data_IF_415540283195
#
_entry.id   IF_415540283195
#
_cell.length_a   1.000
_cell.length_b   1.000
_cell.length_c   1.000
_cell.angle_alpha   90.00
_cell.angle_beta   90.00
_cell.angle_gamma   90.00
#
_symmetry.space_group_name_H-M   'P 1'
#
loop_
_entity.id
_entity.type
_entity.pdbx_description
1 polymer ?
#
# COMPACT_ATOMS: atom_id res chain seq x y z
N UNK A 1 -0.20 24.16 -1.38
CA UNK A 1 -1.77 23.94 -1.02
C UNK A 1 -1.98 22.28 -0.69
N UNK A 2 -2.71 22.04 0.32
CA UNK A 2 -2.93 21.39 1.20
C UNK A 2 -3.74 20.29 0.29
N UNK A 3 -4.21 20.87 -0.98
CA UNK A 3 -5.86 19.72 -1.16
C UNK A 3 -5.25 18.28 -1.73
N UNK A 4 -3.82 18.30 -1.79
CA UNK A 4 -3.31 17.10 -2.63
C UNK A 4 -2.87 16.16 -1.70
N UNK A 5 -2.75 16.54 -0.75
CA UNK A 5 -2.24 15.71 0.60
C UNK A 5 -3.19 15.24 1.34
N UNK A 6 -4.54 16.46 1.70
CA UNK A 6 -5.70 15.83 2.28
C UNK A 6 -6.55 14.80 1.46
N UNK A 7 -6.53 14.90 0.03
CA UNK A 7 -6.79 14.22 -1.24
C UNK A 7 -6.56 12.62 -0.92
N UNK A 8 -5.34 12.68 -0.84
CA UNK A 8 -4.59 11.01 -0.79
C UNK A 8 -4.69 10.72 0.44
N UNK A 9 -5.01 11.37 1.48
CA UNK A 9 -5.70 10.63 3.00
C UNK A 9 -7.09 10.14 3.18
N UNK A 10 -8.13 11.09 1.83
CA UNK A 10 -9.10 10.43 2.14
C UNK A 10 -9.47 9.45 1.06
N UNK A 11 -8.65 9.23 0.18
CA UNK A 11 -8.33 8.13 -0.76
C UNK A 11 -8.29 6.96 -0.18
N UNK A 12 -7.12 7.20 0.77
CA UNK A 12 -6.27 6.13 1.51
C UNK A 12 -7.21 5.58 2.88
N UNK A 13 -8.03 6.05 3.26
CA UNK A 13 -9.32 6.15 4.16
C UNK A 13 -10.26 5.58 3.13
N UNK A 14 -10.75 5.97 1.91
CA UNK A 14 -12.08 5.23 1.47
C UNK A 14 -11.00 4.04 1.19
N UNK A 15 -10.28 3.62 0.82
CA UNK A 15 -9.59 1.86 0.62
C UNK A 15 -10.12 1.19 1.78
N UNK A 16 -9.61 1.68 2.71
CA UNK A 16 -9.09 0.99 4.20
C UNK A 16 -10.64 0.37 4.45
N UNK A 17 -11.59 1.69 4.25
CA UNK A 17 -13.19 1.48 4.79
C UNK A 17 -13.56 0.27 4.05
N UNK A 18 -13.27 0.21 2.62
CA UNK A 18 -13.67 -0.86 1.95
C UNK A 18 -13.32 -2.11 2.24
N UNK A 19 -11.84 -2.25 2.20
CA UNK A 19 -10.68 -3.12 3.02
C UNK A 19 -11.35 -3.60 4.36
N UNK A 20 -12.14 -3.04 4.82
CA UNK A 20 -12.70 -3.50 6.38
C UNK A 20 -13.59 -4.26 6.09
N UNK A 21 -15.01 -3.14 5.29
CA UNK A 21 -15.91 -4.77 5.10
C UNK A 21 -15.46 -5.74 3.81
N UNK A 22 -14.37 -6.06 3.66
CA UNK A 22 -14.62 -7.37 2.70
C UNK A 22 -14.66 -6.72 1.21
N UNK A 23 -14.65 -5.51 0.85
CA UNK A 23 -15.30 -5.34 -0.20
C UNK A 23 -13.79 -4.79 -1.27
N UNK A 24 -13.30 -6.08 -1.60
CA UNK A 24 -12.29 -5.86 -2.70
C UNK A 24 -12.55 -4.85 -3.90
N UNK A 25 -13.44 -5.26 -4.85
CA UNK A 25 -13.97 -4.50 -5.81
C UNK A 25 -14.02 -2.66 -5.54
N UNK A 26 -14.62 -2.69 -4.03
CA UNK A 26 -14.62 -1.16 -3.78
C UNK A 26 -12.80 -0.45 -3.87
N UNK A 27 -12.26 -1.42 -3.47
CA UNK A 27 -10.58 -1.17 -3.14
C UNK A 27 -10.33 -1.21 -4.20
N UNK A 28 -10.15 -1.95 -5.38
CA UNK A 28 -10.12 -1.67 -6.98
C UNK A 28 -10.39 -0.62 -7.50
N UNK A 29 -11.93 -0.11 -7.13
CA UNK A 29 -12.91 1.02 -7.75
C UNK A 29 -11.83 2.21 -7.13
N UNK A 30 -11.67 2.07 -5.98
CA UNK A 30 -10.90 3.37 -5.15
C UNK A 30 -10.11 3.67 -5.99
N UNK A 31 -8.83 3.08 -6.08
CA UNK A 31 -7.87 3.14 -6.94
C UNK A 31 -7.88 3.35 -8.19
N UNK A 32 -9.10 2.89 -9.23
CA UNK A 32 -8.61 3.07 -10.48
C UNK A 32 -9.55 4.79 -10.95
N UNK A 33 -10.54 4.75 -9.32
CA UNK A 33 -10.88 6.51 -9.34
C UNK A 33 -9.92 7.54 -9.21
N UNK A 34 -8.75 6.99 -8.86
CA UNK A 34 -7.20 7.74 -8.23
C UNK A 34 -7.18 7.83 -9.47
N UNK A 35 -6.48 6.71 -10.26
CA UNK A 35 -5.33 6.71 -11.40
C UNK A 35 -5.88 7.87 -12.49
N UNK A 36 -7.68 7.59 -12.69
CA UNK A 36 -8.14 8.44 -13.60
C UNK A 36 -8.17 9.98 -13.15
N UNK A 37 -8.01 10.28 -11.76
CA UNK A 37 -7.71 11.98 -11.80
C UNK A 37 -6.78 12.38 -11.39
N UNK A 38 -5.47 11.20 -11.01
CA UNK A 38 -4.44 11.30 -10.67
C UNK A 38 -3.31 11.17 -11.04
N UNK A 39 -3.62 9.91 -11.80
CA UNK A 39 -2.89 9.18 -12.00
C UNK A 39 -1.56 8.33 -11.47
N UNK A 40 -0.94 7.53 -11.93
CA UNK A 40 0.10 6.33 -11.47
C UNK A 40 0.97 7.34 -10.08
N UNK A 41 0.93 8.52 -9.84
CA UNK A 41 1.52 8.92 -9.56
C UNK A 41 0.60 9.56 -8.22
N UNK A 42 -0.50 9.61 -8.34
CA UNK A 42 -1.55 9.82 -6.92
C UNK A 42 -1.85 8.43 -6.50
N UNK A 43 -2.15 7.63 -7.04
CA UNK A 43 -2.51 5.92 -6.57
C UNK A 43 -1.11 5.40 -5.54
N UNK A 44 0.44 5.89 -6.57
CA UNK A 44 1.54 5.26 -5.50
C UNK A 44 1.55 6.28 -4.05
N UNK A 45 1.23 7.68 -4.52
CA UNK A 45 0.57 8.18 -2.67
C UNK A 45 -0.42 7.70 -1.66
N UNK A 46 -1.24 7.19 -2.37
CA UNK A 46 -2.55 6.12 -1.65
C UNK A 46 -1.54 4.54 -1.22
N UNK A 47 -1.00 4.37 -2.18
CA UNK A 47 -0.09 2.77 -1.71
C UNK A 47 0.99 3.45 -0.66
N UNK A 48 1.58 4.44 -0.42
CA UNK A 48 2.43 5.08 0.46
C UNK A 48 2.01 5.33 1.76
N UNK A 49 1.03 5.60 1.68
CA UNK A 49 -0.12 6.19 2.92
C UNK A 49 -0.53 4.75 3.67
N UNK A 50 -0.85 3.65 2.82
CA UNK A 50 -1.35 2.51 3.36
C UNK A 50 0.16 1.92 4.20
N UNK A 51 1.20 1.65 3.41
CA UNK A 51 2.11 1.18 3.78
C UNK A 51 2.57 2.11 5.34
N UNK A 52 2.76 3.09 5.13
CA UNK A 52 3.17 3.96 6.54
C UNK A 52 1.79 3.82 7.53
N UNK A 53 0.56 3.58 7.35
CA UNK A 53 -0.64 3.11 8.45
C UNK A 53 0.16 1.61 8.97
N UNK A 54 0.17 0.64 7.82
CA UNK A 54 0.77 -0.50 8.34
C UNK A 54 2.41 -0.63 9.30
N UNK A 55 3.03 0.58 8.67
CA UNK A 55 4.93 -0.11 10.09
C UNK A 55 4.26 0.94 11.24
N UNK A 56 3.66 1.91 11.03
CA UNK A 56 2.44 2.66 12.26
C UNK A 56 4.43 3.87 12.61
N UNK A 57 3.72 4.70 13.76
CA UNK A 57 4.44 5.47 14.43
C UNK A 57 5.89 4.94 15.28
N UNK A 58 5.43 3.73 15.39
CA UNK A 58 6.92 3.28 16.24
C UNK A 58 8.39 2.66 14.98
N UNK A 59 7.87 2.62 14.16
CA UNK A 59 8.99 2.32 13.01
C UNK A 59 10.22 3.47 13.28
N UNK A 60 11.58 2.94 14.14
CA UNK A 60 12.49 3.64 13.71
C UNK A 60 12.90 3.94 12.23
N UNK A 61 13.18 5.13 12.07
CA UNK A 61 13.36 4.99 10.56
C UNK A 61 15.08 4.53 10.51
N UNK A 62 15.06 3.93 10.26
CA UNK A 62 16.60 2.95 9.43
C UNK A 62 16.53 1.63 10.71
N UNK A 63 16.22 0.73 10.18
CA UNK A 63 16.71 -0.64 10.47
C UNK A 63 15.87 -1.66 11.01
N UNK A 64 14.52 -1.53 10.82
CA UNK A 64 13.30 -2.40 11.24
C UNK A 64 13.69 -3.17 9.78
N UNK A 65 13.93 -4.57 10.25
CA UNK A 65 13.80 -5.60 9.70
C UNK A 65 12.21 -5.90 9.70
N UNK A 66 11.73 -5.80 8.01
CA UNK A 66 10.32 -6.77 8.49
C UNK A 66 10.46 -8.67 8.02
N UNK A 67 10.02 -8.68 9.15
CA UNK A 67 10.08 -10.76 8.70
C UNK A 67 8.91 -11.08 8.20
N UNK A 68 8.94 -11.38 7.05
CA UNK A 68 8.19 -11.91 6.37
C UNK A 68 8.06 -13.61 5.83
N UNK A 69 8.04 -14.46 6.92
CA UNK A 69 8.39 -15.71 6.98
C UNK A 69 7.78 -16.55 5.55
N UNK A 70 8.77 -17.63 4.61
CA UNK A 70 8.24 -17.69 3.52
C UNK A 70 7.97 -17.26 2.25
N UNK A 71 8.60 -16.22 2.62
CA UNK A 71 8.55 -14.85 1.41
C UNK A 71 8.89 -14.97 -0.52
N UNK A 72 9.86 -16.27 -0.10
CA UNK A 72 10.31 -16.63 -0.91
C UNK A 72 9.37 -17.40 -2.47
N UNK A 73 8.87 -18.17 -1.35
CA UNK A 73 7.51 -19.10 -1.59
C UNK A 73 5.98 -18.44 -2.04
N UNK A 74 5.90 -16.73 -1.32
CA UNK A 74 4.88 -16.52 -1.54
C UNK A 74 4.42 -15.78 -3.41
N UNK A 75 3.24 -15.90 -3.31
CA UNK A 75 2.93 -15.61 -4.57
C UNK A 75 3.51 -13.48 -5.04
N UNK A 76 3.17 -13.45 -6.43
CA UNK A 76 3.68 -12.02 -6.41
C UNK A 76 3.24 -10.64 -5.97
N UNK A 77 2.13 -10.99 -6.15
CA UNK A 77 1.06 -9.37 -4.85
C UNK A 77 1.63 -9.59 -3.67
N UNK A 78 1.70 -10.97 -2.75
CA UNK A 78 2.68 -10.54 -1.26
C UNK A 78 3.97 -10.15 -1.25
N UNK A 79 5.03 -10.75 -2.44
CA UNK A 79 6.11 -10.47 -2.27
C UNK A 79 6.31 -8.81 -2.46
N UNK A 80 5.71 -8.43 -3.32
CA UNK A 80 5.38 -7.04 -3.88
C UNK A 80 5.35 -6.42 -2.31
N UNK A 81 3.80 -6.86 -2.23
CA UNK A 81 3.71 -5.70 -0.39
C UNK A 81 4.93 -6.03 0.44
N UNK A 82 5.25 -7.18 0.58
CA UNK A 82 6.57 -7.28 1.57
C UNK A 82 7.68 -6.19 1.03
N UNK A 83 7.79 -6.11 0.02
CA UNK A 83 9.08 -5.26 -0.49
C UNK A 83 8.61 -3.52 -0.35
N UNK A 84 7.25 -3.41 -0.93
CA UNK A 84 7.12 -1.96 -0.90
C UNK A 84 6.68 -1.55 0.46
N UNK A 85 6.49 -2.06 1.45
CA UNK A 85 6.73 -1.55 2.98
C UNK A 85 7.54 -1.73 3.46
N UNK A 86 8.62 -2.84 3.37
CA UNK A 86 10.40 -2.78 3.28
C UNK A 86 10.58 -1.24 2.76
N UNK A 87 10.72 -0.83 1.44
CA UNK A 87 10.66 0.40 1.38
C UNK A 87 10.61 1.75 2.05
N UNK A 88 9.46 1.38 2.14
CA UNK A 88 8.76 2.76 3.04
C UNK A 88 9.43 2.79 4.31
N UNK A 89 9.36 1.59 5.26
CA UNK A 89 10.28 1.15 6.74
C UNK A 89 11.94 1.48 6.85
N UNK A 90 12.07 1.90 5.47
CA UNK A 90 13.86 2.40 5.07
C UNK A 90 14.05 3.64 4.64
N UNK A 91 12.54 4.33 4.54
CA UNK A 91 12.98 5.82 3.82
C UNK A 91 13.19 5.33 1.98
N UNK A 92 12.61 4.41 1.90
CA UNK A 92 13.66 4.19 0.26
C UNK A 92 12.50 4.30 -0.53
N UNK A 93 12.18 5.75 -0.99
CA UNK A 93 10.92 5.97 -1.94
C UNK A 93 11.58 5.58 -3.69
N UNK A 94 12.83 5.16 -3.61
CA UNK A 94 13.30 5.33 -5.06
C UNK A 94 13.03 3.53 -5.42
N UNK A 95 12.90 2.92 -4.45
CA UNK A 95 12.80 1.35 -4.59
C UNK A 95 11.16 1.04 -4.91
N UNK A 96 10.32 1.99 -3.70
CA UNK A 96 8.61 1.80 -3.68
C UNK A 96 8.38 2.21 -5.12
N UNK A 97 8.88 3.26 -5.54
CA UNK A 97 8.24 3.72 -6.94
C UNK A 97 8.65 2.68 -8.23
N UNK A 98 10.37 2.53 -7.99
CA UNK A 98 10.43 1.26 -9.09
C UNK A 98 9.42 -0.30 -8.79
N UNK A 99 9.05 -0.47 -7.59
CA UNK A 99 7.98 -1.10 -7.75
C UNK A 99 6.41 -1.14 -8.11
N UNK A 100 6.28 -0.01 -7.91
CA UNK A 100 5.27 0.76 -8.48
C UNK A 100 4.83 0.19 -10.15
N UNK A 101 5.86 1.27 -10.34
CA UNK A 101 6.20 0.92 -11.95
C UNK A 101 6.05 -0.35 -12.76
N UNK A 102 6.76 -0.96 -11.76
CA UNK A 102 7.30 -2.85 -12.37
C UNK A 102 5.68 -3.28 -12.29
N UNK A 103 5.10 -3.42 -11.23
CA UNK A 103 4.04 -3.95 -11.11
C UNK A 103 2.94 -3.21 -12.21
N UNK A 104 3.06 -2.15 -12.23
CA UNK A 104 1.86 -1.31 -13.41
C UNK A 104 2.51 -2.03 -14.44
N UNK A 105 3.76 -1.63 -15.32
CA UNK A 105 4.21 -2.89 -16.20
C UNK A 105 3.73 -4.06 -16.89
N UNK A 106 4.06 -4.81 -15.60
CA UNK A 106 3.55 -6.43 -15.63
C UNK A 106 1.70 -6.55 -15.55
N UNK A 107 0.90 -5.48 -15.04
CA UNK A 107 -0.23 -5.41 -15.48
C UNK A 107 -1.02 -6.06 -13.99
N UNK A 108 -0.22 -5.88 -12.87
CA UNK A 108 -0.74 -7.04 -11.32
C UNK A 108 -0.59 -5.72 -10.47
N UNK A 109 -0.67 -4.61 -10.97
CA UNK A 109 -0.44 -3.52 -10.02
C UNK A 109 -2.09 -3.41 -8.97
N UNK A 110 -3.02 -3.46 -10.23
CA UNK A 110 -4.35 -4.06 -8.71
C UNK A 110 -4.59 -5.17 -8.08
N UNK A 111 -3.56 -6.31 -8.41
CA UNK A 111 -3.58 -7.34 -7.36
C UNK A 111 -3.03 -6.93 -6.21
N UNK A 112 -1.47 -6.40 -6.41
CA UNK A 112 -0.90 -5.89 -5.01
C UNK A 112 -1.39 -4.91 -4.83
N UNK A 113 -2.24 -3.96 -5.07
CA UNK A 113 -2.58 -3.23 -4.27
C UNK A 113 -4.09 -3.62 -3.73
N UNK A 114 -4.65 -4.39 -3.73
CA UNK A 114 -5.81 -5.43 -3.39
C UNK A 114 -4.83 -5.78 -2.06
N UNK A 115 -4.09 -6.61 -2.54
CA UNK A 115 -3.47 -7.57 -1.19
C UNK A 115 -2.73 -6.64 -0.41
N UNK A 116 -1.87 -5.21 -0.81
CA UNK A 116 -1.54 -3.91 0.11
C UNK A 116 -2.51 -3.47 1.72
N UNK A 117 -3.54 -3.29 0.57
CA UNK A 117 -5.28 -2.92 1.35
C UNK A 117 -5.74 -4.07 2.50
N UNK A 118 -5.52 -4.85 2.03
CA UNK A 118 -6.12 -6.24 2.90
C UNK A 118 -4.38 -6.20 3.66
N UNK A 119 -3.80 -6.46 3.97
CA UNK A 119 -2.74 -6.87 4.81
C UNK A 119 -2.60 -5.56 5.89
N UNK A 120 -2.67 -4.33 4.90
CA UNK A 120 -2.96 -3.12 6.37
C UNK A 120 -4.19 -3.38 6.97
N UNK A 121 -5.43 -3.71 6.70
CA UNK A 121 -6.37 -4.07 7.50
C UNK A 121 -6.20 -4.71 8.32
N UNK A 122 -5.44 -6.05 8.53
CA UNK A 122 -4.80 -7.37 8.71
C UNK A 122 -3.99 -6.82 9.84
N UNK A 123 -2.81 -5.58 9.92
CA UNK A 123 -2.27 -5.02 10.66
C UNK A 123 -2.82 -4.57 11.89
N UNK A 124 -3.97 -3.66 11.19
CA UNK A 124 -4.80 -2.89 12.40
C UNK A 124 -5.21 -4.13 13.34
N UNK A 125 -6.20 -5.11 12.90
CA UNK A 125 -7.12 -5.67 13.43
C UNK A 125 -6.20 -6.38 14.63
N UNK A 126 -4.90 -6.72 14.14
CA UNK A 126 -3.82 -7.35 15.10
C UNK A 126 -3.45 -6.26 16.22
N UNK A 127 -3.09 -5.24 16.10
CA UNK A 127 -2.85 -4.19 17.13
C UNK A 127 -4.34 -3.35 17.85
N UNK A 128 -5.03 -4.11 17.14
CA UNK A 128 -6.34 -3.59 17.99
C UNK A 128 -6.42 -4.69 19.35
N UNK A 129 -5.72 -5.64 19.46
CA UNK A 129 -5.90 -6.82 20.40
C UNK A 129 -4.58 -6.63 21.34
#
# INVERSE_FOLDING_TARGET
MTDEAQQTLDDATAVLRSALAGDGDGVVGTFDAVVDRAGLAGAYGVAWCLAATMVGDDAPGGGCALDFPGIDQADYDTRWVARFVSAYANDDADTGEALFGAAAADGLLPDCLLTLAGSTVATLRSRAY
#
